data_IF_805310399392
#
_entry.id   IF_805310399392
#
_cell.length_a   1.000
_cell.length_b   1.000
_cell.length_c   1.000
_cell.angle_alpha   90.00
_cell.angle_beta   90.00
_cell.angle_gamma   90.00
#
_symmetry.space_group_name_H-M   'P 1'
#
loop_
_entity.id
_entity.type
_entity.pdbx_description
1 polymer ?
#
# COMPACT_ATOMS: atom_id res chain seq x y z
N UNK A 1 10.35 -14.75 6.26
CA UNK A 1 10.31 -13.05 6.18
C UNK A 1 9.16 -12.19 7.28
N UNK A 2 9.43 -10.94 7.10
CA UNK A 2 8.55 -10.14 7.89
C UNK A 2 7.40 -9.84 7.14
N UNK A 3 6.12 -9.85 7.13
CA UNK A 3 5.17 -9.16 6.26
C UNK A 3 5.20 -7.95 5.21
N UNK A 4 6.35 -6.87 5.77
CA UNK A 4 6.39 -5.81 5.17
C UNK A 4 7.51 -6.07 4.00
N UNK A 5 8.50 -7.20 4.82
CA UNK A 5 9.32 -7.68 3.40
C UNK A 5 9.08 -8.89 2.64
N UNK A 6 8.01 -9.52 3.02
CA UNK A 6 6.68 -10.47 1.92
C UNK A 6 6.27 -9.68 1.42
N UNK A 7 5.73 -8.70 1.20
CA UNK A 7 4.77 -7.50 0.85
C UNK A 7 5.71 -6.52 -0.07
N UNK A 8 6.71 -5.86 0.21
CA UNK A 8 7.85 -5.27 -0.95
C UNK A 8 7.91 -6.62 -1.60
N UNK A 9 8.61 -7.90 -1.83
CA UNK A 9 9.15 -8.67 -2.46
C UNK A 9 7.63 -8.66 -3.76
N UNK A 10 6.97 -9.08 -3.24
CA UNK A 10 5.55 -8.94 -4.09
C UNK A 10 5.01 -7.88 -4.55
N UNK A 11 5.32 -6.32 -4.13
CA UNK A 11 5.53 -5.28 -4.76
C UNK A 11 4.13 -4.36 -4.48
N UNK A 12 3.16 -4.84 -3.37
CA UNK A 12 2.13 -4.61 -3.14
C UNK A 12 2.02 -3.99 -1.49
N UNK A 13 1.08 -3.75 -1.06
CA UNK A 13 1.15 -3.12 0.83
C UNK A 13 0.80 -4.62 1.50
N UNK A 14 0.97 -4.46 3.16
CA UNK A 14 1.25 -5.49 3.83
C UNK A 14 -0.67 -5.76 3.93
N UNK A 15 -1.43 -4.60 3.85
CA UNK A 15 -2.81 -5.29 3.78
C UNK A 15 -3.36 -6.00 2.81
N UNK A 16 -2.60 -5.46 1.96
CA UNK A 16 -3.42 -6.20 0.15
C UNK A 16 -2.66 -7.99 0.44
N UNK A 17 -1.63 -8.37 0.87
CA UNK A 17 -1.49 -9.37 1.73
C UNK A 17 -2.10 -10.71 2.16
N UNK A 18 -2.47 -9.20 3.34
CA UNK A 18 -3.55 -10.36 4.37
C UNK A 18 -4.74 -10.17 3.67
N UNK A 19 -5.45 -9.33 2.95
CA UNK A 19 -6.60 -9.55 2.08
C UNK A 19 -6.36 -11.09 1.57
N UNK A 20 -5.56 -11.16 0.70
CA UNK A 20 -5.21 -12.13 -0.80
C UNK A 20 -5.00 -12.94 0.39
N UNK A 21 -4.37 -13.47 0.86
CA UNK A 21 -3.69 -14.82 1.69
C UNK A 21 -5.22 -15.54 2.52
N UNK A 22 -5.93 -14.66 3.09
CA UNK A 22 -7.63 -14.77 3.63
C UNK A 22 -8.43 -15.47 2.62
N UNK A 23 -8.30 -14.48 1.60
CA UNK A 23 -8.98 -14.58 0.27
C UNK A 23 -8.83 -16.42 -0.25
N UNK A 24 -7.49 -16.32 -0.53
CA UNK A 24 -6.98 -18.11 -1.09
C UNK A 24 -7.23 -18.92 0.14
N UNK A 25 -7.29 -18.72 0.95
CA UNK A 25 -7.18 -19.20 2.37
C UNK A 25 -5.98 -20.32 2.40
N UNK A 26 -4.77 -19.26 2.05
CA UNK A 26 -3.34 -19.93 2.52
C UNK A 26 -2.90 -19.76 3.74
N UNK A 27 -2.27 -20.48 4.16
CA UNK A 27 -1.82 -20.53 5.63
C UNK A 27 -0.93 -19.15 5.94
N UNK A 28 -0.87 -18.31 6.43
CA UNK A 28 0.61 -17.13 7.02
C UNK A 28 1.94 -17.43 6.67
N UNK A 29 2.33 -18.38 5.77
CA UNK A 29 3.80 -18.81 5.86
C UNK A 29 4.68 -17.27 4.72
N UNK A 30 4.75 -16.04 5.55
CA UNK A 30 5.92 -15.60 4.81
C UNK A 30 7.26 -16.08 4.22
N UNK A 31 7.18 -16.94 3.32
CA UNK A 31 8.30 -17.30 2.65
C UNK A 31 8.47 -16.85 1.07
N UNK A 32 9.80 -17.13 0.97
CA UNK A 32 10.41 -16.76 -1.15
C UNK A 32 9.54 -17.35 -2.07
N UNK A 33 8.87 -18.51 -1.97
CA UNK A 33 8.27 -19.45 -2.84
C UNK A 33 6.50 -19.12 -2.80
N UNK A 34 5.97 -18.67 -1.32
CA UNK A 34 4.73 -18.03 -1.55
C UNK A 34 4.68 -16.50 -1.82
N UNK A 35 5.80 -15.86 -1.61
CA UNK A 35 5.49 -14.54 -2.30
C UNK A 35 6.30 -14.44 -3.76
N UNK A 36 6.42 -15.67 -4.44
CA UNK A 36 7.06 -15.74 -5.56
C UNK A 36 5.82 -15.93 -6.20
N UNK A 37 4.95 -17.18 -5.86
CA UNK A 37 3.76 -17.42 -6.45
C UNK A 37 2.51 -16.51 -6.72
N UNK A 38 2.51 -15.40 -5.18
CA UNK A 38 1.78 -14.10 -5.57
C UNK A 38 2.03 -13.37 -6.08
N UNK A 39 3.54 -12.97 -6.25
CA UNK A 39 3.47 -11.85 -7.14
C UNK A 39 3.07 -12.15 -8.65
N UNK A 40 3.56 -13.28 -9.28
CA UNK A 40 3.17 -14.04 -10.44
C UNK A 40 1.93 -14.05 -10.39
N UNK A 41 1.03 -14.52 -10.11
CA UNK A 41 -0.51 -14.20 -9.40
C UNK A 41 -1.24 -12.78 -9.66
N UNK A 42 -0.95 -12.11 -8.87
CA UNK A 42 -1.56 -10.39 -9.05
C UNK A 42 -1.02 -9.98 -10.58
N UNK A 43 0.34 -10.21 -11.38
CA UNK A 43 0.78 -9.77 -12.19
C UNK A 43 -0.19 -10.68 -13.68
N UNK A 44 -0.67 -11.73 -13.32
CA UNK A 44 -1.25 -12.41 -14.72
C UNK A 44 -2.86 -11.88 -13.99
N UNK A 45 -3.48 -11.27 -12.99
CA UNK A 45 -4.77 -10.78 -12.71
C UNK A 45 -5.10 -9.12 -12.89
N UNK A 46 -3.45 -8.50 -13.11
CA UNK A 46 -3.51 -7.19 -13.40
C UNK A 46 -3.30 -7.15 -15.11
N UNK A 47 -3.16 -8.21 -15.53
CA UNK A 47 -2.62 -7.83 -17.36
C UNK A 47 -3.85 -8.65 -17.69
N UNK A 48 -4.50 -9.57 -17.46
CA UNK A 48 -5.62 -10.75 -17.96
C UNK A 48 -6.98 -10.29 -17.60
N UNK A 49 -7.06 -9.31 -16.05
CA UNK A 49 -8.20 -9.16 -15.44
C UNK A 49 -8.83 -10.83 -14.55
N UNK A 50 -7.54 -11.49 -14.39
CA UNK A 50 -8.23 -12.98 -13.85
C UNK A 50 -8.01 -12.89 -12.99
N UNK A 51 -9.35 -13.90 -11.96
CA UNK A 51 -9.46 -13.96 -10.61
C UNK A 51 -8.64 -14.30 -9.63
N UNK A 52 -8.00 -13.53 -8.98
CA UNK A 52 -6.94 -14.14 -7.95
C UNK A 52 -6.25 -15.32 -7.82
N UNK A 53 -7.74 -16.46 -7.11
CA UNK A 53 -7.86 -17.66 -7.08
C UNK A 53 -7.45 -18.54 -8.18
N UNK A 54 -7.79 -17.87 -9.65
CA UNK A 54 -7.64 -18.75 -10.93
C UNK A 54 -5.96 -18.36 -11.07
N UNK A 55 -5.91 -17.12 -10.71
CA UNK A 55 -4.37 -16.56 -10.84
C UNK A 55 -3.68 -16.64 -10.27
N UNK A 56 -3.37 -17.45 -8.75
CA UNK A 56 -2.94 -18.05 -7.73
C UNK A 56 -2.21 -19.64 -8.43
N UNK A 57 -3.67 -20.48 -8.72
CA UNK A 57 -3.36 -21.86 -9.19
C UNK A 57 -2.42 -22.09 -10.71
N UNK A 58 -2.51 -21.03 -12.02
CA UNK A 58 -1.89 -20.90 -12.83
C UNK A 58 -0.81 -20.67 -12.54
N UNK A 59 -0.61 -19.19 -11.67
CA UNK A 59 0.78 -18.81 -11.37
C UNK A 59 1.96 -20.07 -10.57
N UNK A 60 1.26 -20.93 -9.73
CA UNK A 60 1.29 -22.26 -8.77
C UNK A 60 2.06 -23.46 -9.94
N UNK A 61 1.30 -23.71 -10.68
CA UNK A 61 1.92 -24.59 -11.93
C UNK A 61 3.08 -23.88 -13.02
N UNK A 62 3.29 -22.93 -13.63
CA UNK A 62 4.18 -22.27 -13.44
C UNK A 62 5.23 -21.80 -13.55
N UNK A 63 5.33 -22.27 -11.76
CA UNK A 63 6.42 -21.84 -10.84
C UNK A 63 7.06 -22.94 -11.17
N UNK A 64 6.41 -24.39 -11.25
CA UNK A 64 6.62 -25.91 -10.57
C UNK A 64 7.13 -26.10 -11.88
N UNK A 65 6.60 -26.03 -13.36
CA UNK A 65 7.20 -26.62 -14.40
C UNK A 65 8.05 -25.13 -15.44
N UNK A 66 8.30 -23.95 -14.96
CA UNK A 66 9.36 -22.91 -15.60
C UNK A 66 10.57 -23.70 -15.43
N UNK A 67 11.42 -23.31 -16.68
CA UNK A 67 12.83 -23.17 -16.94
C UNK A 67 12.63 -21.48 -16.58
N UNK A 68 14.03 -21.35 -15.51
CA UNK A 68 13.80 -20.14 -14.90
C UNK A 68 14.91 -19.28 -16.16
N UNK A 69 15.97 -20.12 -17.26
CA UNK A 69 15.88 -19.60 -18.45
C UNK A 69 15.04 -19.24 -19.68
N UNK A 70 14.06 -20.10 -19.58
CA UNK A 70 13.01 -20.22 -20.80
C UNK A 70 11.51 -19.63 -20.63
N UNK A 71 10.49 -19.49 -21.29
CA UNK A 71 9.62 -18.72 -21.92
C UNK A 71 8.34 -20.12 -20.82
N UNK A 72 7.47 -19.85 -20.08
CA UNK A 72 6.46 -20.57 -19.90
C UNK A 72 5.62 -20.79 -20.95
N UNK A 73 4.97 -21.66 -21.33
CA UNK A 73 3.92 -21.36 -22.30
C UNK A 73 3.25 -22.34 -21.69
N UNK A 74 1.60 -21.60 -22.35
CA UNK A 74 0.15 -23.09 -22.47
C UNK A 74 -0.58 -22.36 -23.51
N UNK A 75 -1.26 -23.27 -24.24
CA UNK A 75 -2.14 -23.34 -25.01
C UNK A 75 -3.85 -23.45 -24.85
N UNK A 76 -4.70 -22.81 -24.36
CA UNK A 76 -5.78 -23.03 -24.59
C UNK A 76 -6.86 -24.72 -25.10
N UNK A 77 -7.73 -25.40 -24.55
CA UNK A 77 -7.88 -26.86 -25.21
C UNK A 77 -8.11 -26.69 -26.63
N UNK A 78 -8.16 -25.70 -26.85
CA UNK A 78 -9.38 -25.48 -28.39
C UNK A 78 -8.00 -24.85 -29.63
N UNK A 79 -6.55 -24.03 -28.66
CA UNK A 79 -5.88 -24.26 -29.97
C UNK A 79 -5.98 -22.32 -29.90
N UNK A 80 -6.91 -21.84 -29.45
CA UNK A 80 -7.31 -20.59 -29.88
C UNK A 80 -6.86 -19.34 -29.18
N UNK A 81 -5.67 -19.59 -27.64
CA UNK A 81 -4.94 -18.88 -26.92
C UNK A 81 -4.08 -19.31 -26.52
N UNK A 82 -2.90 -18.73 -26.39
CA UNK A 82 -1.73 -18.92 -26.22
C UNK A 82 -1.46 -18.02 -24.80
N UNK A 83 -0.91 -18.18 -23.81
CA UNK A 83 -0.09 -17.68 -22.40
C UNK A 83 1.28 -17.84 -22.80
N UNK A 84 1.64 -16.88 -22.61
CA UNK A 84 3.38 -16.87 -22.90
C UNK A 84 3.80 -16.11 -21.49
N UNK A 85 4.31 -16.62 -20.85
CA UNK A 85 5.49 -15.91 -19.80
C UNK A 85 6.88 -16.01 -19.79
N UNK A 86 7.42 -14.72 -20.08
CA UNK A 86 8.75 -14.44 -19.88
C UNK A 86 9.20 -14.86 -18.76
N UNK A 87 9.93 -16.26 -18.16
CA UNK A 87 9.96 -16.29 -16.83
C UNK A 87 11.31 -15.91 -16.27
N UNK A 88 12.91 -15.48 -17.61
CA UNK A 88 13.39 -14.51 -16.78
C UNK A 88 13.66 -13.73 -16.25
N UNK A 89 12.34 -12.82 -16.93
CA UNK A 89 11.87 -10.92 -16.99
C UNK A 89 11.22 -10.70 -15.55
N UNK A 90 10.36 -11.90 -14.85
CA UNK A 90 9.51 -12.30 -14.43
C UNK A 90 10.67 -12.26 -12.58
N UNK A 91 11.43 -13.66 -12.71
CA UNK A 91 12.56 -13.98 -11.88
C UNK A 91 13.47 -12.70 -11.80
N UNK A 92 13.71 -12.08 -12.00
CA UNK A 92 14.70 -10.79 -12.46
C UNK A 92 13.90 -9.47 -11.71
N UNK A 93 13.08 -8.95 -11.94
CA UNK A 93 12.27 -8.10 -11.62
C UNK A 93 11.90 -8.63 -9.87
N UNK A 94 11.15 -10.04 -9.79
CA UNK A 94 11.14 -10.30 -8.93
C UNK A 94 12.57 -10.58 -7.50
N UNK A 95 13.60 -10.80 -8.10
CA UNK A 95 14.59 -10.79 -7.58
C UNK A 95 15.22 -9.24 -7.37
N UNK A 96 14.84 -8.38 -7.88
CA UNK A 96 15.11 -6.71 -7.53
C UNK A 96 14.28 -6.38 -6.37
N UNK A 97 12.96 -6.79 -6.22
CA UNK A 97 12.15 -6.14 -5.43
C UNK A 97 12.59 -7.16 -3.95
N UNK A 98 12.95 -8.09 -4.12
CA UNK A 98 13.57 -8.89 -2.76
C UNK A 98 14.86 -8.98 -2.08
N UNK A 99 15.49 -7.91 -3.09
CA UNK A 99 16.69 -7.91 -3.42
C UNK A 99 16.72 -6.17 -2.37
N UNK A 100 15.51 -5.77 -2.59
CA UNK A 100 15.01 -4.51 -1.76
C UNK A 100 14.59 -4.68 -0.74
N UNK A 101 13.71 -5.36 -0.34
CA UNK A 101 13.00 -5.49 0.72
C UNK A 101 14.04 -6.46 1.93
N UNK A 102 15.03 -6.97 1.49
CA UNK A 102 16.31 -7.36 2.47
C UNK A 102 17.12 -6.30 2.78
N UNK A 103 17.12 -5.39 1.83
CA UNK A 103 17.92 -4.04 2.22
C UNK A 103 17.46 -2.97 3.29
N UNK A 104 15.77 -3.00 2.94
CA UNK A 104 14.72 -1.99 3.30
C UNK A 104 14.40 -2.21 4.92
N UNK A 105 14.81 -3.81 5.06
CA UNK A 105 14.07 -4.33 6.43
C UNK A 105 15.09 -5.26 6.93
N UNK A 106 16.29 -5.03 6.55
CA UNK A 106 17.80 -5.87 7.09
C UNK A 106 17.52 -5.07 8.39
N UNK A 107 18.43 -6.15 9.22
CA UNK A 107 19.23 -5.26 10.40
C UNK A 107 20.08 -4.11 10.06
N UNK A 108 19.79 -2.98 10.56
CA UNK A 108 21.08 -2.31 10.54
C UNK A 108 22.25 -1.92 11.11
N UNK A 109 23.20 -2.69 10.19
CA UNK A 109 24.26 -3.12 11.23
C UNK A 109 25.00 -1.74 11.82
N UNK A 110 25.52 -2.20 13.05
CA UNK A 110 25.71 -1.27 14.06
C UNK A 110 26.55 -0.06 13.55
N UNK A 111 26.32 1.54 13.81
CA UNK A 111 26.93 2.16 13.01
C UNK A 111 25.71 3.15 13.01
N UNK A 112 25.79 4.73 14.14
CA UNK A 112 25.34 5.88 14.38
C UNK A 112 25.16 6.72 12.72
N UNK A 113 24.18 6.09 12.39
CA UNK A 113 23.54 7.28 10.90
C UNK A 113 22.33 8.18 11.58
N UNK A 114 22.54 9.46 10.83
CA UNK A 114 22.13 10.42 11.54
C UNK A 114 20.63 10.30 11.76
N UNK A 115 19.74 10.47 13.13
CA UNK A 115 17.93 10.51 12.98
C UNK A 115 17.26 11.18 12.35
N UNK A 116 17.36 11.09 10.77
CA UNK A 116 15.70 11.76 10.27
C UNK A 116 15.14 11.33 11.09
N UNK A 117 14.21 11.83 12.28
CA UNK A 117 13.03 11.71 12.76
C UNK A 117 12.05 11.48 11.76
N UNK A 118 11.51 10.41 11.02
CA UNK A 118 10.58 10.76 10.27
C UNK A 118 8.89 10.75 10.83
N UNK A 119 8.27 12.33 10.76
CA UNK A 119 7.20 12.35 11.18
C UNK A 119 6.37 11.93 11.62
N UNK A 120 5.59 11.90 13.04
CA UNK A 120 4.56 11.15 12.80
C UNK A 120 3.41 11.15 12.00
N UNK A 121 3.04 11.98 10.78
CA UNK A 121 2.82 12.76 10.01
C UNK A 121 3.11 11.82 9.04
N UNK A 122 4.52 11.66 8.92
CA UNK A 122 4.43 10.54 7.43
C UNK A 122 4.24 9.49 7.09
N UNK A 123 4.48 8.94 8.65
CA UNK A 123 3.45 7.60 8.88
C UNK A 123 1.92 7.14 9.01
N UNK A 124 1.64 8.10 9.39
CA UNK A 124 -0.11 8.20 9.02
C UNK A 124 -0.58 8.72 7.49
N UNK A 125 0.24 9.22 6.61
CA UNK A 125 0.53 9.01 5.05
C UNK A 125 0.70 7.85 4.77
N UNK A 126 1.21 7.08 4.98
CA UNK A 126 2.13 5.71 4.81
C UNK A 126 0.55 5.00 4.74
N UNK A 127 0.29 4.86 6.00
CA UNK A 127 -1.29 4.21 6.29
C UNK A 127 -1.61 4.67 5.59
N UNK A 128 -2.40 5.50 4.51
CA UNK A 128 -3.67 6.20 3.93
C UNK A 128 -4.31 7.03 4.59
N UNK A 129 -3.90 7.81 5.98
CA UNK A 129 -4.85 8.36 7.29
C UNK A 129 -4.71 9.90 6.13
N UNK A 130 -5.71 10.55 5.87
CA UNK A 130 -5.68 11.73 5.67
C UNK A 130 -4.99 13.03 6.58
N UNK A 131 -3.84 13.49 6.47
CA UNK A 131 -3.61 14.18 7.87
C UNK A 131 -3.51 15.83 7.12
N UNK A 132 -4.01 16.18 6.07
CA UNK A 132 -4.08 17.28 5.37
C UNK A 132 -4.24 18.50 6.45
N UNK A 133 -5.49 18.49 7.15
CA UNK A 133 -5.81 19.08 8.08
C UNK A 133 -4.82 19.21 9.45
N UNK A 134 -4.11 18.07 9.66
CA UNK A 134 -3.09 18.01 10.69
C UNK A 134 -1.58 19.05 10.46
N UNK A 135 -1.32 18.85 8.75
CA UNK A 135 -0.02 19.35 8.60
C UNK A 135 -0.09 20.68 8.17
N UNK A 136 -1.61 21.49 8.15
CA UNK A 136 -1.90 22.66 7.59
C UNK A 136 -1.63 23.33 9.13
N UNK A 137 -2.23 22.83 10.12
CA UNK A 137 -2.24 23.27 11.02
C UNK A 137 -0.85 23.39 11.92
N UNK A 138 -0.03 22.13 11.67
CA UNK A 138 1.75 22.63 12.10
C UNK A 138 2.78 22.88 11.84
N UNK A 139 2.64 23.33 10.59
CA UNK A 139 3.03 24.58 9.40
C UNK A 139 2.87 26.21 10.10
N UNK A 140 1.63 26.33 11.03
CA UNK A 140 1.51 27.87 11.36
C UNK A 140 2.60 28.11 12.70
N UNK A 141 2.84 29.02 12.40
CA UNK A 141 3.38 29.83 13.53
C UNK A 141 2.50 29.72 14.96
N UNK A 142 2.97 29.86 16.14
CA UNK A 142 2.25 30.28 17.72
C UNK A 142 1.28 31.46 17.35
N UNK A 143 1.83 32.52 16.83
CA UNK A 143 1.46 33.66 16.46
C UNK A 143 -0.23 33.51 15.63
N UNK A 144 -0.21 32.84 14.33
CA UNK A 144 -0.93 32.55 13.77
C UNK A 144 -2.11 31.69 14.08
N UNK A 145 -1.93 30.71 15.14
CA UNK A 145 -2.37 29.77 16.02
C UNK A 145 -3.77 31.02 16.64
N UNK A 146 -2.84 31.58 17.69
CA UNK A 146 -3.56 33.06 18.22
C UNK A 146 -4.65 33.58 17.25
N UNK A 147 -4.26 34.28 16.26
CA UNK A 147 -5.30 35.34 15.43
C UNK A 147 -6.00 34.14 14.70
N UNK A 148 -5.97 32.90 14.86
CA UNK A 148 -7.25 32.03 14.08
C UNK A 148 -8.41 32.05 14.84
N UNK A 149 -8.04 31.82 16.27
CA UNK A 149 -8.45 31.24 17.63
C UNK A 149 -9.72 32.98 17.77
N UNK A 150 -8.72 34.01 17.84
CA UNK A 150 -9.36 35.38 17.89
C UNK A 150 -10.32 35.52 17.08
N UNK A 151 -9.94 35.53 15.55
CA UNK A 151 -10.99 35.36 14.33
C UNK A 151 -12.46 34.68 14.51
N UNK A 152 -11.85 33.75 14.97
CA UNK A 152 -13.41 32.35 15.62
C UNK A 152 -14.04 32.63 16.40
N UNK A 153 -13.44 33.14 17.63
CA UNK A 153 -14.29 33.84 18.95
C UNK A 153 -15.02 35.12 18.79
N UNK A 154 -14.33 36.02 17.36
CA UNK A 154 -15.06 37.06 16.77
C UNK A 154 -16.25 36.37 16.22
N UNK A 155 -16.10 35.85 15.42
CA UNK A 155 -16.89 35.55 14.37
C UNK A 155 -18.09 34.47 15.25
N UNK A 156 -18.29 33.65 16.25
CA UNK A 156 -19.00 32.80 17.21
C UNK A 156 -19.76 34.21 18.27
N UNK A 157 -18.91 35.18 18.43
CA UNK A 157 -19.58 36.45 19.05
C UNK A 157 -20.26 36.72 18.46
N UNK A 158 -20.16 37.39 17.44
CA UNK A 158 -20.62 38.02 16.02
C UNK A 158 -22.32 37.48 15.89
N UNK A 159 -22.21 36.01 15.87
CA UNK A 159 -23.15 35.02 15.91
C UNK A 159 -24.17 35.13 17.21
N UNK A 160 -23.78 34.87 17.82
CA UNK A 160 -24.53 34.89 19.10
C UNK A 160 -25.34 35.91 19.32
N UNK A 161 -24.37 37.27 19.18
CA UNK A 161 -24.73 38.82 19.09
C UNK A 161 -26.27 39.07 18.66
N UNK A 162 -26.39 38.28 17.20
CA UNK A 162 -27.28 38.87 16.20
C UNK A 162 -28.54 37.64 16.54
N UNK A 163 -28.75 36.61 17.59
CA UNK A 163 -29.56 35.78 17.96
C UNK A 163 -30.54 36.42 19.33
N UNK A 164 -30.10 37.51 19.66
CA UNK A 164 -31.05 38.23 20.70
C UNK A 164 -31.73 39.60 20.43
N UNK A 165 -31.89 39.83 19.50
CA UNK A 165 -32.44 41.50 19.46
C UNK A 165 -33.63 40.90 18.37
N UNK A 166 -34.89 41.01 18.61
CA UNK A 166 -35.66 41.49 17.59
C UNK A 166 -36.94 40.53 17.66
N UNK A 167 -38.21 40.96 18.82
CA UNK A 167 -38.96 40.99 18.17
C UNK A 167 -40.30 42.37 19.23
N UNK A 168 -39.91 43.33 18.63
CA UNK A 168 -41.15 44.52 19.21
C UNK A 168 -41.66 44.61 17.13
N UNK A 169 -43.29 44.14 17.75
CA UNK A 169 -44.40 44.41 16.81
C UNK A 169 -45.32 45.09 17.73
N UNK A 170 -45.91 45.87 16.78
CA UNK A 170 -46.75 47.12 17.25
C UNK A 170 -48.37 46.37 17.11
N UNK A 171 -48.78 47.56 18.52
CA UNK A 171 -50.17 47.50 18.26
C UNK A 171 -50.34 48.64 18.03
#
# INVERSE_FOLDING_TARGET
MTLGQFATAVGVTPRWVLNALTRLKVRRRYDEPLARRLALARMLGEELGMPLDRAFELAGRALAEADPQGQWRRESDDGAVILVIDMPRFFTRFGTRLAVARNKYGERLRGRRPHKRRSAVQRAREFGVDVTLIDSQLRRTPEQRFKMVAEEMHFFSAIRGTAGGGTDLPH
#
